data_IF_099448389913
#
_entry.id   IF_099448389913
#
_cell.length_a   1.000
_cell.length_b   1.000
_cell.length_c   1.000
_cell.angle_alpha   90.00
_cell.angle_beta   90.00
_cell.angle_gamma   90.00
#
_symmetry.space_group_name_H-M   'P 1'
#
loop_
_entity.id
_entity.type
_entity.pdbx_description
1 polymer ?
#
# COMPACT_ATOMS: atom_id res chain seq x y z
N UNK A 1 27.64 40.01 36.05
CA UNK A 1 26.42 38.36 35.20
C UNK A 1 26.32 38.22 33.72
N UNK A 2 26.99 37.94 33.28
CA UNK A 2 26.09 37.26 32.07
C UNK A 2 25.41 36.01 31.83
N UNK A 3 24.73 35.82 31.30
CA UNK A 3 23.55 34.58 30.90
C UNK A 3 23.87 34.50 29.77
N UNK A 4 24.23 32.93 29.82
CA UNK A 4 24.78 32.36 28.41
C UNK A 4 23.83 32.62 27.10
N UNK A 5 24.31 32.69 25.97
CA UNK A 5 23.35 31.99 24.68
C UNK A 5 23.15 30.47 24.47
N UNK A 6 22.07 30.41 24.23
CA UNK A 6 21.97 28.57 24.04
C UNK A 6 22.15 28.47 22.60
N UNK A 7 23.30 27.61 22.23
CA UNK A 7 23.43 26.68 21.33
C UNK A 7 22.66 25.74 20.48
N UNK A 8 22.67 26.26 19.26
CA UNK A 8 22.54 25.17 17.94
C UNK A 8 21.93 24.04 18.50
N UNK A 9 20.98 23.63 17.38
CA UNK A 9 20.41 22.60 17.19
C UNK A 9 19.95 22.49 15.12
N UNK A 10 21.75 23.18 14.78
CA UNK A 10 21.29 22.79 13.29
C UNK A 10 21.72 21.12 12.76
N UNK A 11 21.02 20.68 12.59
CA UNK A 11 21.40 19.40 12.06
C UNK A 11 22.23 19.62 10.68
N UNK A 12 23.44 19.20 10.79
CA UNK A 12 24.32 19.48 9.57
C UNK A 12 24.70 18.47 8.32
N UNK A 13 23.16 17.82 8.42
CA UNK A 13 22.91 16.58 7.11
C UNK A 13 21.69 17.30 5.98
N UNK A 14 22.51 17.70 4.73
CA UNK A 14 21.51 18.04 3.85
C UNK A 14 20.19 16.82 3.75
N UNK A 15 19.26 16.75 3.97
CA UNK A 15 17.72 16.37 3.98
C UNK A 15 17.96 15.34 3.00
N UNK A 16 18.58 13.88 3.59
CA UNK A 16 18.69 13.02 2.88
C UNK A 16 16.94 13.07 1.76
N UNK A 17 17.68 12.51 0.45
CA UNK A 17 16.89 12.65 -0.83
C UNK A 17 15.67 11.49 -0.10
N UNK A 18 14.60 11.61 -0.36
CA UNK A 18 13.52 10.93 -0.51
C UNK A 18 13.27 9.97 -1.28
N UNK A 19 12.91 9.06 -1.43
CA UNK A 19 12.91 7.82 -2.28
C UNK A 19 11.73 7.84 -2.99
N UNK A 20 11.40 7.97 -3.90
CA UNK A 20 9.92 8.28 -4.59
C UNK A 20 9.92 6.98 -5.35
N UNK A 21 8.43 5.87 -5.13
CA UNK A 21 8.57 4.84 -5.80
C UNK A 21 6.98 5.41 -6.68
N UNK A 22 7.34 6.00 -8.18
CA UNK A 22 6.31 6.04 -8.71
C UNK A 22 5.06 4.93 -9.03
N UNK A 23 3.53 5.11 -8.76
CA UNK A 23 2.49 4.50 -9.47
C UNK A 23 1.85 5.27 -10.41
N UNK A 24 1.01 4.77 -11.26
CA UNK A 24 0.15 5.47 -12.20
C UNK A 24 -1.49 5.03 -11.65
N UNK A 25 -1.54 6.53 -11.60
CA UNK A 25 -3.19 6.63 -11.25
C UNK A 25 -4.10 6.27 -12.14
N UNK A 26 -5.01 5.25 -11.62
CA UNK A 26 -6.10 5.20 -13.05
C UNK A 26 -7.20 5.98 -13.25
N UNK A 27 -6.81 7.79 -12.53
CA UNK A 27 -8.13 8.36 -13.03
C UNK A 27 -7.31 9.85 -13.05
N UNK A 28 -7.69 10.45 -14.44
CA UNK A 28 -7.23 12.02 -15.18
C UNK A 28 -8.31 12.92 -14.67
N UNK A 29 -9.42 12.20 -14.44
CA UNK A 29 -9.97 13.46 -13.59
C UNK A 29 -10.88 13.12 -12.49
N UNK A 30 -12.29 13.90 -11.34
CA UNK A 30 -13.32 12.91 -10.85
C UNK A 30 -14.12 12.81 -11.22
N UNK A 31 -14.28 12.20 -12.36
CA UNK A 31 -15.37 11.23 -12.92
C UNK A 31 -14.65 10.18 -13.33
N UNK A 32 -13.36 9.71 -13.55
CA UNK A 32 -12.95 7.89 -13.43
C UNK A 32 -13.09 7.10 -12.11
N UNK A 33 -13.36 8.27 -11.44
CA UNK A 33 -13.22 7.63 -9.82
C UNK A 33 -14.23 6.32 -9.84
N UNK A 34 -15.35 6.72 -10.43
CA UNK A 34 -16.33 5.57 -10.23
C UNK A 34 -16.51 5.08 -11.56
N UNK A 35 -15.84 5.21 -13.03
CA UNK A 35 -16.17 4.71 -14.29
C UNK A 35 -14.55 4.22 -15.02
N UNK A 36 -13.42 3.88 -14.65
CA UNK A 36 -12.63 3.72 -14.63
C UNK A 36 -12.57 2.81 -15.63
N UNK A 37 -13.07 1.54 -15.23
CA UNK A 37 -13.26 0.64 -15.06
C UNK A 37 -13.95 -0.37 -16.92
N UNK A 38 -14.97 1.14 -17.10
CA UNK A 38 -15.49 0.58 -18.70
C UNK A 38 -14.90 1.86 -19.68
N UNK A 39 -13.51 2.42 -18.98
CA UNK A 39 -13.09 3.43 -20.07
C UNK A 39 -11.44 2.33 -20.69
N UNK A 40 -11.90 2.06 -22.28
CA UNK A 40 -10.70 1.66 -22.69
C UNK A 40 -9.39 2.38 -22.69
N UNK A 41 -9.73 3.63 -22.79
CA UNK A 41 -8.53 4.29 -23.28
C UNK A 41 -7.68 4.56 -21.63
N UNK A 42 -8.05 3.88 -20.59
CA UNK A 42 -7.67 3.95 -19.31
C UNK A 42 -5.95 3.34 -19.69
N UNK A 43 -5.83 1.73 -20.56
CA UNK A 43 -5.13 1.08 -20.69
C UNK A 43 -4.37 1.24 -21.43
N UNK A 44 -4.73 2.29 -22.66
CA UNK A 44 -3.63 3.13 -23.46
C UNK A 44 -2.96 4.13 -22.74
N UNK A 45 -3.68 5.02 -21.95
CA UNK A 45 -2.98 5.73 -21.17
C UNK A 45 -1.83 5.00 -19.90
N UNK A 46 -2.16 4.01 -19.09
CA UNK A 46 -1.02 3.43 -18.57
C UNK A 46 0.02 2.64 -19.41
N UNK A 47 -0.20 2.28 -20.87
CA UNK A 47 0.52 2.01 -21.03
C UNK A 47 1.52 3.50 -22.06
N UNK A 48 1.33 4.39 -21.95
CA UNK A 48 1.98 5.65 -22.32
C UNK A 48 2.79 6.05 -21.22
N UNK A 49 2.17 5.63 -19.79
CA UNK A 49 2.53 6.16 -18.94
C UNK A 49 4.10 5.59 -18.25
N UNK A 50 3.76 4.07 -18.69
CA UNK A 50 4.78 3.29 -18.19
C UNK A 50 6.01 3.39 -19.37
N UNK A 51 5.63 3.80 -20.98
CA UNK A 51 6.62 4.12 -21.72
C UNK A 51 7.61 5.36 -21.44
N UNK A 52 6.66 6.80 -20.73
CA UNK A 52 7.69 7.46 -20.49
C UNK A 52 8.47 7.73 -19.13
N UNK A 53 7.67 7.06 -18.02
CA UNK A 53 8.35 7.12 -17.06
C UNK A 53 8.08 8.61 -16.36
N UNK A 54 8.97 8.94 -15.11
CA UNK A 54 8.73 9.65 -13.96
C UNK A 54 10.13 10.31 -13.99
N UNK A 55 10.50 12.16 -13.45
CA UNK A 55 11.34 12.49 -13.01
C UNK A 55 12.27 11.70 -12.24
N UNK A 56 11.54 10.76 -10.77
CA UNK A 56 11.93 10.23 -9.86
C UNK A 56 12.37 8.44 -10.64
N UNK A 57 11.94 8.51 -11.43
CA UNK A 57 12.20 6.82 -12.16
C UNK A 57 11.32 6.08 -13.12
N UNK A 58 11.03 4.80 -13.44
CA UNK A 58 9.91 4.08 -14.23
C UNK A 58 9.03 3.76 -13.39
N UNK A 59 7.74 3.81 -13.86
CA UNK A 59 6.53 3.34 -12.61
C UNK A 59 6.55 1.64 -12.44
N UNK A 60 6.38 1.85 -11.46
CA UNK A 60 6.75 0.61 -9.89
C UNK A 60 5.14 -0.04 -10.19
N UNK A 61 4.01 0.33 -10.46
CA UNK A 61 3.02 -0.09 -10.23
C UNK A 61 1.47 0.77 -10.81
N UNK A 62 0.68 0.24 -10.61
CA UNK A 62 -0.73 1.11 -10.69
C UNK A 62 -1.68 1.00 -9.77
N UNK A 63 -2.35 2.31 -9.72
CA UNK A 63 -3.16 2.40 -8.39
C UNK A 63 -2.67 3.72 -7.69
N UNK A 64 -3.29 4.40 -6.27
CA UNK A 64 -4.14 3.48 -5.85
C UNK A 64 -5.57 3.86 -6.47
N UNK A 65 -6.34 2.19 -6.73
CA UNK A 65 -7.90 2.33 -7.27
C UNK A 65 -8.88 1.81 -6.89
N UNK A 66 -9.92 2.40 -6.65
CA UNK A 66 -11.00 1.91 -6.27
C UNK A 66 -11.78 1.25 -6.56
N UNK A 67 -12.58 0.29 -6.42
CA UNK A 67 -13.54 -0.57 -6.82
C UNK A 67 -14.46 -0.37 -5.68
N UNK A 68 -15.81 0.62 -5.45
CA UNK A 68 -16.89 0.35 -4.11
C UNK A 68 -17.70 -1.08 -4.39
N UNK A 69 -18.17 -1.43 -5.69
CA UNK A 69 -18.31 -2.43 -6.10
C UNK A 69 -17.84 -3.16 -6.84
N UNK A 70 -17.22 -4.59 -6.02
CA UNK A 70 -16.64 -5.45 -6.47
C UNK A 70 -16.91 -6.27 -8.39
N UNK A 71 -18.13 -5.93 -8.87
CA UNK A 71 -18.67 -6.36 -9.84
C UNK A 71 -17.59 -5.88 -10.86
N UNK A 72 -17.38 -4.78 -10.25
CA UNK A 72 -16.76 -3.63 -11.39
C UNK A 72 -15.14 -4.24 -12.16
N UNK A 73 -14.85 -5.25 -10.88
CA UNK A 73 -13.58 -6.01 -11.09
C UNK A 73 -13.71 -6.53 -12.23
N UNK A 74 -14.65 -7.24 -12.72
CA UNK A 74 -14.95 -8.39 -13.84
C UNK A 74 -14.87 -7.67 -15.31
N UNK A 75 -15.02 -5.87 -15.11
CA UNK A 75 -14.85 -5.06 -16.55
C UNK A 75 -13.88 -5.77 -17.41
N UNK A 76 -13.76 -5.34 -18.67
CA UNK A 76 -12.38 -5.61 -19.56
C UNK A 76 -11.99 -4.19 -19.25
N UNK A 77 -11.61 -3.43 -18.82
CA UNK A 77 -10.86 -2.90 -18.52
C UNK A 77 -9.84 -2.87 -17.58
N UNK A 78 -10.49 -3.25 -16.21
CA UNK A 78 -9.72 -3.70 -15.09
C UNK A 78 -8.49 -4.84 -15.48
N UNK A 79 -9.79 -5.47 -15.99
CA UNK A 79 -9.21 -7.32 -16.26
C UNK A 79 -7.72 -7.20 -17.31
N UNK A 80 -7.97 -6.07 -18.20
CA UNK A 80 -6.45 -6.02 -18.80
C UNK A 80 -5.64 -5.54 -18.12
N UNK A 81 -5.98 -4.24 -17.40
CA UNK A 81 -4.81 -3.52 -16.62
C UNK A 81 -4.26 -4.90 -15.29
N UNK A 82 -4.90 -5.69 -15.07
CA UNK A 82 -4.76 -6.94 -13.84
C UNK A 82 -3.46 -8.08 -14.56
N UNK A 83 -3.96 -8.23 -16.01
CA UNK A 83 -2.96 -8.85 -16.98
C UNK A 83 -2.33 -8.14 -17.29
N UNK A 84 -1.71 -7.17 -18.26
CA UNK A 84 -0.99 -6.13 -18.20
C UNK A 84 0.04 -5.89 -16.81
N UNK A 85 -0.36 -5.99 -15.46
CA UNK A 85 0.50 -5.34 -14.38
C UNK A 85 1.08 -7.08 -14.38
N UNK A 86 0.83 -8.71 -14.03
CA UNK A 86 1.13 -9.27 -14.56
C UNK A 86 2.05 -9.55 -15.29
N UNK A 87 2.06 -9.00 -16.49
CA UNK A 87 2.97 -9.24 -17.38
C UNK A 87 4.13 -8.79 -17.24
N UNK A 88 4.03 -7.31 -16.47
CA UNK A 88 4.96 -6.26 -16.56
C UNK A 88 5.54 -6.29 -15.16
N UNK A 89 5.46 -7.32 -14.37
CA UNK A 89 5.90 -7.13 -13.22
C UNK A 89 5.42 -5.89 -12.63
N UNK A 90 4.67 -5.55 -12.58
CA UNK A 90 3.90 -4.27 -11.83
C UNK A 90 3.11 -4.50 -10.49
N UNK A 91 3.26 -3.55 -9.42
CA UNK A 91 2.92 -4.00 -7.65
C UNK A 91 1.18 -2.92 -8.17
N UNK A 92 -0.13 -3.66 -8.01
CA UNK A 92 -0.99 -3.06 -7.73
C UNK A 92 -1.44 -2.46 -6.51
N UNK A 93 -2.02 -1.24 -6.34
CA UNK A 93 -2.43 -1.21 -5.27
C UNK A 93 -3.90 -0.60 -5.29
N UNK A 94 -4.94 -1.43 -4.72
CA UNK A 94 -6.45 -1.61 -4.83
C UNK A 94 -6.70 -1.44 -3.59
N UNK A 95 -7.63 -0.50 -3.75
CA UNK A 95 -8.61 0.31 -2.53
C UNK A 95 -9.83 -0.22 -3.05
N UNK A 96 -10.26 -1.73 -2.29
CA UNK A 96 -11.59 -2.88 -2.47
C UNK A 96 -11.85 -3.62 -1.45
N UNK A 97 -13.00 -4.33 -1.70
CA UNK A 97 -13.27 -5.33 -0.89
C UNK A 97 -12.71 -6.88 -0.99
N UNK A 98 -12.80 -7.87 -0.45
CA UNK A 98 -12.00 -9.12 -0.33
C UNK A 98 -12.75 -9.71 -1.60
N UNK A 99 -13.95 -9.41 -2.03
CA UNK A 99 -14.56 -10.08 -3.08
C UNK A 99 -13.42 -9.80 -4.42
N UNK A 100 -13.57 -8.33 -4.98
CA UNK A 100 -12.69 -8.10 -5.44
C UNK A 100 -11.26 -8.66 -5.95
N UNK A 101 -10.44 -8.92 -4.17
CA UNK A 101 -8.86 -9.63 -4.61
C UNK A 101 -9.46 -10.66 -5.48
N UNK A 102 -10.32 -11.68 -5.09
CA UNK A 102 -10.12 -13.01 -5.59
C UNK A 102 -10.92 -12.03 -7.66
N UNK A 103 -11.52 -11.43 -7.67
CA UNK A 103 -11.69 -11.20 -8.73
C UNK A 103 -10.78 -10.71 -9.78
N UNK A 104 -9.80 -9.91 -9.43
CA UNK A 104 -9.02 -9.23 -9.79
C UNK A 104 -7.83 -10.56 -10.04
N UNK A 105 -7.05 -10.89 -8.86
CA UNK A 105 -6.20 -12.02 -8.93
C UNK A 105 -6.42 -12.88 -10.08
N UNK A 106 -8.05 -13.46 -10.21
CA UNK A 106 -8.89 -14.56 -11.27
C UNK A 106 -8.35 -13.81 -12.64
N UNK A 107 -8.43 -12.28 -12.52
CA UNK A 107 -7.72 -11.98 -14.50
C UNK A 107 -6.38 -12.27 -14.63
N UNK A 108 -5.76 -12.33 -14.06
CA UNK A 108 -4.80 -12.89 -14.55
C UNK A 108 -3.95 -14.16 -15.03
N UNK A 109 -3.54 -14.14 -15.71
CA UNK A 109 -2.78 -15.65 -16.19
C UNK A 109 -2.44 -16.66 -15.53
N UNK A 110 -1.72 -16.27 -14.78
CA UNK A 110 -1.41 -17.48 -13.21
C UNK A 110 -2.37 -17.06 -12.24
N UNK A 111 -3.59 -16.60 -12.30
CA UNK A 111 -4.79 -16.87 -11.44
C UNK A 111 -4.40 -16.25 -10.24
N UNK A 112 -3.32 -15.06 -10.34
CA UNK A 112 -3.08 -14.84 -9.16
C UNK A 112 -2.08 -15.17 -8.48
N UNK A 113 -1.28 -15.73 -8.80
CA UNK A 113 0.08 -16.67 -8.35
C UNK A 113 1.29 -16.05 -8.69
N UNK A 114 1.11 -14.81 -9.39
CA UNK A 114 2.49 -14.51 -9.46
C UNK A 114 2.01 -12.48 -9.86
N UNK A 115 0.83 -12.23 -9.54
CA UNK A 115 0.72 -10.55 -9.43
C UNK A 115 0.55 -10.36 -8.12
N UNK A 116 1.79 -8.91 -7.93
CA UNK A 116 2.13 -8.22 -6.76
C UNK A 116 1.13 -7.16 -6.23
N UNK A 117 0.10 -7.77 -5.58
CA UNK A 117 -0.82 -6.49 -5.20
C UNK A 117 -1.18 -6.43 -3.98
N UNK A 118 -1.01 -4.87 -3.56
CA UNK A 118 -1.20 -4.52 -2.21
C UNK A 118 -2.70 -4.31 -2.25
N UNK A 119 -3.11 -4.50 -1.05
CA UNK A 119 -4.68 -4.14 -0.68
C UNK A 119 -5.08 -3.24 0.34
N UNK A 120 -4.98 -2.14 0.15
CA UNK A 120 -5.48 -0.72 0.25
C UNK A 120 -6.16 -1.17 1.52
N UNK A 121 -5.82 -0.57 2.81
CA UNK A 121 -6.47 -0.67 4.00
C UNK A 121 -6.85 -2.17 4.52
N UNK A 122 -6.47 -3.08 3.86
CA UNK A 122 -6.60 -4.67 3.85
C UNK A 122 -8.37 -4.99 3.96
N UNK A 123 -9.03 -4.54 3.76
CA UNK A 123 -10.54 -4.99 4.16
C UNK A 123 -11.45 -3.47 4.65
N UNK A 124 -11.15 -2.37 4.76
CA UNK A 124 -11.83 -1.18 4.98
C UNK A 124 -13.16 -1.70 5.19
N UNK A 125 -13.98 -2.46 4.47
CA UNK A 125 -15.55 -2.85 5.29
C UNK A 125 -15.44 -3.57 6.33
N UNK A 126 -14.62 -3.64 6.90
CA UNK A 126 -14.42 -4.43 8.08
C UNK A 126 -14.69 -6.50 7.75
N UNK A 127 -13.19 -6.54 6.87
CA UNK A 127 -13.51 -7.90 6.22
C UNK A 127 -12.38 -8.53 7.61
N UNK A 128 -13.20 -9.76 8.02
CA UNK A 128 -13.15 -10.69 9.12
C UNK A 128 -11.39 -11.36 8.76
N UNK A 129 -10.71 -11.24 10.50
CA UNK A 129 -9.28 -11.70 9.90
C UNK A 129 -9.20 -13.16 9.57
N UNK A 130 -9.67 -14.35 9.26
CA UNK A 130 -9.83 -15.28 9.02
C UNK A 130 -9.96 -15.24 7.20
N UNK A 131 -10.97 -14.61 7.18
CA UNK A 131 -11.02 -14.45 5.09
C UNK A 131 -9.30 -13.82 4.67
N UNK A 132 -8.88 -12.50 5.76
CA UNK A 132 -7.49 -11.81 5.45
C UNK A 132 -6.76 -13.33 4.93
N UNK A 133 -6.69 -14.46 6.53
CA UNK A 133 -5.95 -15.39 6.56
C UNK A 133 -5.82 -16.02 4.78
N UNK A 134 -7.44 -16.76 4.90
CA UNK A 134 -7.43 -17.33 3.58
C UNK A 134 -7.06 -16.76 2.07
N UNK A 135 -6.91 -15.54 2.09
CA UNK A 135 -6.03 -14.44 0.98
C UNK A 135 -4.84 -14.82 0.53
N UNK A 136 -4.41 -14.45 1.81
CA UNK A 136 -2.89 -14.37 2.01
C UNK A 136 -2.18 -15.69 1.83
N UNK A 137 -3.01 -16.60 2.40
CA UNK A 137 -2.60 -18.13 1.74
C UNK A 137 -2.49 -18.43 0.44
N UNK A 138 -3.79 -18.29 -0.13
CA UNK A 138 -4.22 -18.63 -1.84
C UNK A 138 -3.00 -17.91 -2.32
N UNK A 139 -3.39 -16.78 -1.80
CA UNK A 139 -2.29 -15.53 -3.37
C UNK A 139 -0.88 -14.94 -2.53
N UNK A 140 0.16 -15.60 -3.28
CA UNK A 140 1.71 -15.35 -2.87
C UNK A 140 1.85 -13.84 -2.63
N UNK A 141 1.56 -12.89 -3.65
CA UNK A 141 1.92 -11.84 -3.99
C UNK A 141 1.01 -10.97 -3.36
N UNK A 142 -0.06 -10.94 -2.37
CA UNK A 142 -0.99 -10.49 -2.26
C UNK A 142 -0.12 -9.49 -0.90
N UNK A 143 -0.09 -8.00 -0.36
CA UNK A 143 -0.01 -7.68 0.31
C UNK A 143 -0.93 -7.16 1.39
N UNK A 144 -1.45 -6.99 2.49
CA UNK A 144 -1.89 -6.08 3.43
C UNK A 144 -1.68 -4.59 3.39
N UNK A 145 -1.95 -3.87 3.51
CA UNK A 145 -1.62 -2.04 4.03
C UNK A 145 -2.11 -2.18 4.97
N UNK A 146 -1.51 -1.50 5.85
CA UNK A 146 -2.74 -1.34 7.32
C UNK A 146 -2.88 0.34 7.73
N UNK A 147 -2.83 1.20 7.05
CA UNK A 147 -2.94 2.57 7.06
C UNK A 147 -4.56 2.72 6.85
N UNK A 148 -5.33 3.50 7.52
CA UNK A 148 -6.62 3.77 7.71
C UNK A 148 -7.60 2.36 8.37
N UNK A 149 -6.79 1.31 8.53
CA UNK A 149 -7.52 0.01 8.93
C UNK A 149 -8.61 -0.13 10.07
N UNK A 150 -9.78 0.19 10.06
CA UNK A 150 -10.56 -0.31 10.93
C UNK A 150 -10.49 -1.36 12.22
N UNK A 151 -10.66 -1.40 13.10
CA UNK A 151 -10.27 -2.85 13.85
C UNK A 151 -8.86 -3.21 14.02
N UNK A 152 -7.60 -2.57 13.89
CA UNK A 152 -6.43 -2.67 13.55
C UNK A 152 -5.99 -3.08 15.28
N UNK A 153 -6.29 -2.05 16.07
CA UNK A 153 -5.72 -1.74 17.50
C UNK A 153 -6.78 -1.39 18.44
N UNK A 154 -6.75 -2.42 19.74
CA UNK A 154 -7.73 -2.43 21.01
C UNK A 154 -7.21 -1.46 22.13
N UNK A 155 -7.04 -2.01 22.81
CA UNK A 155 -6.68 -1.71 24.10
C UNK A 155 -5.37 -0.90 24.31
N UNK A 156 -5.19 -0.29 24.53
CA UNK A 156 -3.67 0.93 25.39
C UNK A 156 -3.32 1.04 23.92
N UNK A 157 -3.56 0.96 22.81
CA UNK A 157 -3.60 1.56 21.53
C UNK A 157 -2.23 0.16 20.75
N UNK A 158 -2.26 -0.70 21.22
CA UNK A 158 -2.13 -1.94 20.71
C UNK A 158 -2.58 -2.55 19.53
N UNK A 159 -2.08 -3.43 19.15
CA UNK A 159 -2.76 -4.34 18.05
C UNK A 159 -3.81 -5.52 18.69
N UNK A 160 -5.16 -5.23 18.21
CA UNK A 160 -6.01 -6.48 18.64
C UNK A 160 -5.43 -8.21 18.24
N UNK A 161 -5.67 -8.90 19.62
CA UNK A 161 -5.08 -10.05 19.04
C UNK A 161 -4.53 -10.96 17.85
N UNK A 162 -6.23 -10.52 17.48
CA UNK A 162 -6.39 -11.48 16.07
C UNK A 162 -5.35 -10.90 14.73
N UNK A 163 -5.00 -9.43 14.97
CA UNK A 163 -4.14 -8.42 13.98
C UNK A 163 -2.77 -9.09 14.63
N UNK A 164 -2.11 -8.96 15.83
CA UNK A 164 -0.65 -9.36 16.27
C UNK A 164 -0.67 -10.80 15.83
N UNK A 165 -1.65 -11.26 15.31
CA UNK A 165 -1.52 -13.22 15.59
C UNK A 165 -1.37 -13.17 13.52
N UNK A 166 -1.97 -12.65 12.82
CA UNK A 166 -1.56 -12.27 11.42
C UNK A 166 -0.63 -11.71 11.55
N UNK A 167 0.17 -10.60 11.55
CA UNK A 167 1.21 -10.17 11.56
C UNK A 167 2.42 -11.16 12.15
N UNK A 168 2.63 -11.38 13.16
CA UNK A 168 3.46 -13.15 13.99
C UNK A 168 3.94 -14.16 12.80
N UNK A 169 2.17 -14.14 11.79
CA UNK A 169 2.18 -15.37 11.15
C UNK A 169 3.05 -14.97 9.72
N UNK A 170 2.57 -13.62 8.87
CA UNK A 170 3.12 -13.63 7.91
C UNK A 170 3.77 -12.18 7.90
N UNK A 171 5.21 -12.05 8.84
CA UNK A 171 5.61 -10.49 9.06
C UNK A 171 6.44 -10.56 7.74
N UNK A 172 6.24 -10.54 6.46
CA UNK A 172 6.62 -10.39 5.35
C UNK A 172 5.41 -9.70 4.42
N UNK A 173 4.45 -10.20 4.36
CA UNK A 173 3.54 -9.71 4.07
C UNK A 173 2.33 -8.58 4.28
N UNK A 174 2.85 -7.53 5.29
CA UNK A 174 2.26 -6.31 5.82
C UNK A 174 2.95 -5.13 5.54
N UNK A 175 2.42 -4.35 4.93
CA UNK A 175 2.79 -2.56 4.93
C UNK A 175 1.82 -1.94 5.53
N UNK A 176 3.03 -0.64 5.96
CA UNK A 176 1.73 0.34 6.67
C UNK A 176 2.40 2.08 5.67
N UNK A 177 1.98 2.85 5.49
CA UNK A 177 1.70 3.86 5.07
C UNK A 177 0.94 5.11 5.83
N UNK A 178 0.75 6.81 5.28
CA UNK A 178 0.02 7.43 5.68
C UNK A 178 -1.30 7.83 5.63
N UNK A 179 -1.64 7.71 4.33
CA UNK A 179 -2.82 7.76 3.13
C UNK A 179 -3.13 9.49 3.78
N UNK A 180 -2.12 10.14 3.83
CA UNK A 180 -1.91 11.75 3.57
C UNK A 180 -2.47 11.92 1.96
N UNK A 181 -3.31 11.93 1.33
CA UNK A 181 -3.67 12.35 0.48
C UNK A 181 -4.81 13.67 -0.08
N UNK A 182 -4.95 14.36 0.90
CA UNK A 182 -5.59 15.51 1.06
C UNK A 182 -4.24 16.73 2.65
N UNK A 183 -4.61 17.86 2.17
CA UNK A 183 -3.63 19.08 3.16
C UNK A 183 -4.17 18.49 4.98
N UNK A 184 -5.35 18.65 5.19
CA UNK A 184 -6.26 18.27 6.57
C UNK A 184 -5.66 17.17 7.31
N UNK A 185 -5.11 16.21 6.26
CA UNK A 185 -4.44 14.86 7.14
C UNK A 185 -3.02 15.43 7.65
N UNK A 186 -2.21 15.97 6.32
CA UNK A 186 -0.71 16.19 7.51
C UNK A 186 -0.85 17.09 8.66
N UNK A 187 -1.78 17.55 9.28
CA UNK A 187 -2.09 18.37 10.13
C UNK A 187 -1.80 17.27 11.23
N UNK A 188 -2.44 15.52 10.78
CA UNK A 188 -2.06 14.47 11.80
C UNK A 188 -0.94 13.46 11.74
N UNK A 189 -0.50 14.24 10.66
CA UNK A 189 0.86 13.34 10.36
C UNK A 189 2.05 12.58 11.68
N UNK A 190 2.21 13.31 12.52
CA UNK A 190 2.95 13.10 13.27
C UNK A 190 2.57 11.90 14.72
N UNK A 191 0.71 12.10 14.43
CA UNK A 191 0.15 11.76 15.63
C UNK A 191 0.25 10.64 15.22
N UNK A 192 -0.39 9.99 13.89
CA UNK A 192 -0.16 8.87 13.37
C UNK A 192 1.02 7.84 13.60
N UNK A 193 1.97 8.62 12.94
CA UNK A 193 3.58 8.02 13.19
C UNK A 193 3.77 7.94 14.40
N UNK A 194 3.23 8.42 15.37
CA UNK A 194 3.75 7.81 16.93
C UNK A 194 2.72 6.71 17.29
N UNK A 195 1.07 7.01 16.82
CA UNK A 195 0.56 5.75 16.92
C UNK A 195 1.11 4.76 16.66
N UNK A 196 1.47 4.74 15.24
CA UNK A 196 2.36 3.72 14.72
C UNK A 196 3.40 2.74 15.11
N UNK A 197 4.27 3.66 16.10
CA UNK A 197 5.21 3.31 17.41
C UNK A 197 4.71 2.62 18.06
N UNK A 198 3.50 3.09 18.56
CA UNK A 198 3.21 2.46 19.90
C UNK A 198 2.61 0.63 19.90
N UNK A 199 1.82 0.54 18.34
CA UNK A 199 1.57 -0.70 18.16
C UNK A 199 2.60 -1.95 17.40
N UNK A 200 3.23 -1.04 16.97
CA UNK A 200 4.75 -1.44 16.20
C UNK A 200 5.48 -2.06 17.70
N UNK A 201 5.89 -0.95 18.60
CA UNK A 201 6.53 -1.77 19.69
C UNK A 201 6.27 -2.54 20.95
N UNK A 202 5.02 -2.80 20.72
CA UNK A 202 4.30 -4.42 20.86
C UNK A 202 5.10 -5.30 20.07
N UNK A 203 5.61 -5.49 18.97
CA UNK A 203 5.94 -6.82 18.33
C UNK A 203 7.02 -6.85 18.44
N UNK A 204 7.91 -8.29 17.91
CA UNK A 204 9.04 -8.52 18.05
C UNK A 204 10.05 -7.37 17.11
N UNK A 205 10.98 -7.06 17.33
CA UNK A 205 11.63 -5.88 16.98
C UNK A 205 11.64 -6.39 15.16
N UNK A 206 12.16 -7.43 14.95
CA UNK A 206 12.46 -7.68 13.81
C UNK A 206 10.78 -7.56 12.95
N UNK A 207 9.75 -8.33 13.65
CA UNK A 207 8.34 -8.13 12.51
C UNK A 207 8.06 -6.80 12.66
N UNK A 208 8.39 -6.10 13.55
CA UNK A 208 7.97 -4.19 13.37
C UNK A 208 8.83 -3.71 12.63
N UNK A 209 9.68 -3.93 12.25
CA UNK A 209 10.78 -3.31 11.19
C UNK A 209 10.49 -3.85 10.02
N UNK A 210 10.16 -5.12 9.62
CA UNK A 210 9.58 -5.84 8.77
C UNK A 210 8.63 -4.61 8.34
N UNK A 211 7.36 -4.62 8.88
CA UNK A 211 6.01 -3.91 8.79
C UNK A 211 6.50 -2.61 8.64
N UNK A 212 7.50 -2.05 9.27
CA UNK A 212 7.73 -0.35 9.13
C UNK A 212 8.15 -0.01 8.01
N UNK A 213 9.06 -0.76 7.75
CA UNK A 213 9.87 -0.45 5.99
C UNK A 213 10.50 -1.34 5.27
N UNK A 214 11.16 -2.65 6.32
CA UNK A 214 11.60 -3.70 5.08
C UNK A 214 11.06 -4.38 3.92
N UNK A 215 9.76 -4.57 4.38
CA UNK A 215 8.73 -5.19 3.53
C UNK A 215 8.74 -4.29 2.15
N UNK A 216 8.11 -2.75 2.04
CA UNK A 216 8.19 -1.35 1.30
C UNK A 216 9.73 -1.85 0.62
N UNK A 217 10.96 -2.12 1.22
CA UNK A 217 12.46 -2.15 0.84
C UNK A 217 12.51 -2.85 0.18
N UNK A 218 12.06 -4.34 0.33
CA UNK A 218 12.43 -5.46 -0.46
C UNK A 218 11.72 -5.26 -1.47
N UNK A 219 10.48 -4.81 -1.22
CA UNK A 219 9.58 -5.12 -2.61
C UNK A 219 10.01 -4.52 -3.83
N UNK A 220 10.28 -3.02 -3.57
CA UNK A 220 10.44 -2.25 -4.50
C UNK A 220 11.82 -1.89 -5.10
N UNK A 221 13.06 -2.78 -4.85
CA UNK A 221 14.30 -3.05 -4.55
C UNK A 221 15.24 -1.70 -4.17
N UNK A 222 14.49 -1.44 -2.85
CA UNK A 222 15.04 -0.02 -2.31
C UNK A 222 16.76 -0.34 -1.69
N UNK A 223 17.73 0.31 -1.91
CA UNK A 223 19.09 0.08 -1.21
C UNK A 223 19.17 -0.43 -0.06
N UNK A 224 19.45 -1.46 0.67
CA UNK A 224 19.73 -1.16 2.24
C UNK A 224 20.06 -0.41 2.81
N UNK A 225 20.13 0.18 3.41
CA UNK A 225 20.48 1.36 4.79
C UNK A 225 21.41 0.72 5.68
N UNK A 226 22.83 0.86 5.66
CA UNK A 226 23.56 -0.22 6.64
C UNK A 226 23.36 0.47 7.99
#
# INVERSE_FOLDING_TARGET
>A
MRRAPCNSWWSPWPPKPQQVVPFIRLYRNRADYDTWHHDESIVKMVQAELAQGTAAGPYRGIGEFHLYDSANARAPTARALMALAEDKGLTVLAHVDDVAIDLLMAATRSQGQKLSLIWAHTGIGGTPPERVTALLDRYPGLRGELSYRPGLVCESGQLCPEWRGLLLKYPDRFLVGSDTWVVQRWQHYEALMQAYRVWLGGLPREVAEQVAWRNAQRLFGLPHKP
#
